data_IF_730362295992
#
_entry.id   IF_730362295992
#
_cell.length_a   1.000
_cell.length_b   1.000
_cell.length_c   1.000
_cell.angle_alpha   90.00
_cell.angle_beta   90.00
_cell.angle_gamma   90.00
#
_symmetry.space_group_name_H-M   'P 1'
#
loop_
_entity.id
_entity.type
_entity.pdbx_description
1 polymer ?
#
# COMPACT_ATOMS: atom_id res chain seq x y z
N UNK A 1 -12.69 -61.70 -10.74
CA UNK A 1 -13.18 -60.52 -10.33
C UNK A 1 -12.09 -59.46 -8.71
N UNK A 2 -11.27 -60.35 -8.29
CA UNK A 2 -10.96 -59.84 -6.95
C UNK A 2 -9.55 -59.69 -7.74
N UNK A 3 -9.07 -60.43 -8.58
CA UNK A 3 -7.50 -60.36 -8.89
C UNK A 3 -7.51 -58.58 -9.74
N UNK A 4 -8.56 -58.30 -10.13
CA UNK A 4 -8.94 -56.99 -10.84
C UNK A 4 -8.52 -55.98 -9.97
N UNK A 5 -9.71 -55.83 -8.95
CA UNK A 5 -9.25 -55.13 -7.80
C UNK A 5 -7.91 -55.27 -6.94
N UNK A 6 -7.39 -55.80 -7.01
CA UNK A 6 -6.08 -55.99 -6.71
C UNK A 6 -5.34 -55.12 -7.43
N UNK A 7 -5.43 -55.29 -8.76
CA UNK A 7 -4.01 -54.95 -9.45
C UNK A 7 -4.48 -53.68 -9.68
N UNK A 8 -5.51 -53.29 -8.86
CA UNK A 8 -5.99 -51.50 -8.98
C UNK A 8 -5.02 -50.52 -7.70
N UNK A 9 -5.19 -51.66 -6.70
CA UNK A 9 -4.35 -51.15 -5.54
C UNK A 9 -2.83 -51.09 -5.79
N UNK A 10 -2.73 -52.18 -6.54
CA UNK A 10 -1.14 -51.95 -6.67
C UNK A 10 -0.57 -50.80 -7.69
N UNK A 11 -1.56 -50.48 -8.98
CA UNK A 11 -1.11 -49.47 -9.45
C UNK A 11 -1.51 -47.82 -8.68
N UNK A 12 -1.94 -48.14 -8.01
CA UNK A 12 -2.48 -46.75 -6.66
C UNK A 12 -1.39 -46.76 -6.18
N UNK A 13 -0.71 -47.94 -5.18
CA UNK A 13 0.46 -47.84 -4.41
C UNK A 13 1.57 -47.56 -4.85
N UNK A 14 1.96 -48.21 -6.60
CA UNK A 14 3.06 -47.70 -7.47
C UNK A 14 3.11 -46.11 -7.45
N UNK A 15 1.66 -45.65 -7.92
CA UNK A 15 1.70 -44.41 -8.17
C UNK A 15 2.34 -43.32 -7.12
N UNK A 16 1.87 -43.48 -5.64
CA UNK A 16 2.12 -42.85 -4.38
C UNK A 16 3.33 -43.25 -3.95
N UNK A 17 3.85 -44.07 -4.36
CA UNK A 17 5.71 -44.33 -4.06
C UNK A 17 6.29 -42.96 -4.87
N UNK A 18 5.77 -43.38 -6.69
CA UNK A 18 6.55 -42.24 -7.31
C UNK A 18 6.14 -41.19 -7.11
N UNK A 19 4.96 -40.30 -6.17
CA UNK A 19 4.82 -39.34 -6.63
C UNK A 19 5.42 -38.82 -4.72
N UNK A 20 5.55 -39.90 -4.06
CA UNK A 20 6.31 -39.50 -3.01
C UNK A 20 7.91 -38.84 -2.57
N UNK A 21 8.67 -39.69 -3.56
CA UNK A 21 9.68 -39.36 -3.96
C UNK A 21 9.67 -38.24 -4.83
N UNK A 22 8.98 -37.43 -5.29
CA UNK A 22 8.95 -36.23 -6.38
C UNK A 22 9.08 -35.18 -5.18
N UNK A 23 8.48 -35.48 -4.00
CA UNK A 23 7.89 -34.24 -2.84
C UNK A 23 6.84 -33.51 -3.13
N UNK A 24 5.79 -33.42 -3.93
CA UNK A 24 5.00 -33.25 -4.67
C UNK A 24 3.57 -33.12 -4.23
N UNK A 25 2.38 -31.97 -3.96
CA UNK A 25 1.50 -31.99 -3.43
C UNK A 25 0.60 -33.13 -3.56
N UNK A 26 0.64 -33.81 -5.00
CA UNK A 26 0.22 -34.96 -5.51
C UNK A 26 0.10 -36.11 -4.74
N UNK A 27 0.93 -36.09 -3.96
CA UNK A 27 1.45 -37.33 -3.26
C UNK A 27 0.15 -37.44 -1.64
N UNK A 28 -0.49 -36.47 -1.90
CA UNK A 28 -1.53 -36.20 -0.89
C UNK A 28 -2.88 -36.45 -1.34
N UNK A 29 -3.03 -36.15 -2.59
CA UNK A 29 -4.20 -36.65 -3.05
C UNK A 29 -4.20 -37.86 -3.54
N UNK A 30 -3.34 -38.98 -4.01
CA UNK A 30 -3.01 -39.98 -4.42
C UNK A 30 -2.92 -40.85 -2.86
N UNK A 31 -2.69 -40.80 -1.55
CA UNK A 31 -2.77 -40.89 -0.36
C UNK A 31 -4.09 -41.09 0.21
N UNK A 32 -4.70 -40.27 -0.09
CA UNK A 32 -6.00 -39.84 0.20
C UNK A 32 -7.20 -40.75 -0.90
N UNK A 33 -6.90 -41.19 -1.81
CA UNK A 33 -7.65 -42.05 -3.10
C UNK A 33 -7.21 -42.96 -2.16
N UNK A 34 -5.34 -44.06 -1.89
CA UNK A 34 -5.74 -45.01 -1.63
C UNK A 34 -6.35 -45.49 -0.45
N UNK A 35 -6.31 -44.49 0.74
CA UNK A 35 -7.47 -44.75 1.92
C UNK A 35 -8.77 -45.13 1.36
N UNK A 36 -9.29 -44.11 1.07
CA UNK A 36 -10.36 -44.21 0.55
C UNK A 36 -11.02 -45.79 -0.75
N UNK A 37 -9.62 -46.12 -1.45
CA UNK A 37 -10.12 -47.10 -2.50
C UNK A 37 -10.09 -48.61 -1.17
N UNK A 38 -9.54 -48.34 -0.29
CA UNK A 38 -9.17 -49.50 1.17
C UNK A 38 -10.48 -49.67 1.76
N UNK A 39 -10.79 -48.22 2.07
CA UNK A 39 -12.56 -48.37 2.52
C UNK A 39 -13.70 -48.71 1.78
N UNK A 40 -13.18 -48.68 0.27
CA UNK A 40 -14.28 -49.25 -0.68
C UNK A 40 -14.18 -51.08 -0.77
N UNK A 41 -12.86 -51.10 -0.85
CA UNK A 41 -12.41 -53.03 -0.93
C UNK A 41 -13.23 -53.32 0.93
N UNK A 42 -13.02 -53.27 1.61
CA UNK A 42 -13.64 -53.10 2.82
C UNK A 42 -15.42 -52.94 2.80
N UNK A 43 -15.64 -52.18 2.48
CA UNK A 43 -17.50 -52.16 2.29
C UNK A 43 -17.91 -53.55 1.34
N UNK A 44 -17.02 -53.60 0.13
CA UNK A 44 -17.07 -54.50 -0.56
C UNK A 44 -16.75 -56.18 -0.06
N UNK A 45 -15.73 -56.25 0.57
CA UNK A 45 -15.48 -57.42 1.42
C UNK A 45 -16.82 -57.77 2.43
N UNK A 46 -17.15 -56.86 2.82
CA UNK A 46 -18.18 -57.04 4.20
C UNK A 46 -19.48 -57.47 3.76
N UNK A 47 -19.66 -56.80 2.56
CA UNK A 47 -21.16 -56.91 1.82
C UNK A 47 -21.11 -58.55 1.32
N UNK A 48 -20.32 -59.13 0.47
CA UNK A 48 -19.67 -60.08 0.01
C UNK A 48 -19.77 -61.38 1.15
N UNK A 49 -19.32 -60.93 2.32
CA UNK A 49 -19.24 -61.66 3.25
C UNK A 49 -20.59 -62.41 4.03
N UNK A 50 -21.15 -61.25 4.12
CA UNK A 50 -22.99 -61.23 4.96
C UNK A 50 -23.79 -62.10 3.71
N UNK A 51 -23.51 -61.85 2.29
CA UNK A 51 -24.07 -62.67 0.97
C UNK A 51 -23.73 -63.69 1.71
N UNK A 52 -22.51 -64.26 1.20
CA UNK A 52 -22.28 -65.29 1.45
C UNK A 52 -22.82 -66.23 3.06
N UNK A 53 -23.05 -65.68 4.04
CA UNK A 53 -23.46 -65.93 5.37
C UNK A 53 -25.34 -66.47 5.11
N UNK A 54 -25.40 -66.00 4.06
CA UNK A 54 -26.87 -66.47 3.84
C UNK A 54 -27.33 -67.72 2.30
N UNK A 55 -25.91 -67.57 2.09
CA UNK A 55 -26.24 -68.69 0.84
C UNK A 55 -25.18 -70.11 1.51
N UNK A 56 -25.15 -71.35 1.36
CA UNK A 56 -25.04 -72.53 1.16
C UNK A 56 -23.91 -73.04 0.21
N UNK A 57 -23.59 -72.16 -0.86
CA UNK A 57 -22.65 -72.30 -1.91
C UNK A 57 -21.96 -71.44 -1.94
N UNK A 58 -20.95 -71.34 -2.61
CA UNK A 58 -19.97 -69.99 -2.92
C UNK A 58 -20.93 -69.21 -4.11
N UNK A 59 -20.64 -67.49 -3.95
CA UNK A 59 -21.41 -67.19 -4.39
C UNK A 59 -20.50 -66.96 -5.95
N UNK A 60 -21.50 -66.67 -6.84
CA UNK A 60 -20.97 -67.01 -8.35
C UNK A 60 -20.59 -65.47 -8.97
N UNK A 61 -20.02 -65.63 -9.83
CA UNK A 61 -19.26 -64.21 -10.41
C UNK A 61 -20.49 -63.14 -10.97
N UNK A 62 -21.42 -63.28 -10.79
CA UNK A 62 -22.70 -62.65 -11.43
C UNK A 62 -23.14 -61.82 -9.86
N UNK A 63 -23.28 -62.96 -9.13
CA UNK A 63 -23.72 -62.18 -7.86
C UNK A 63 -22.51 -61.35 -7.45
N UNK A 64 -21.37 -61.23 -7.24
CA UNK A 64 -20.61 -60.44 -6.85
C UNK A 64 -20.38 -59.43 -7.52
N UNK A 65 -20.49 -59.40 -8.89
CA UNK A 65 -20.69 -58.09 -9.59
C UNK A 65 -21.80 -57.31 -9.36
N UNK A 66 -22.66 -57.95 -9.22
CA UNK A 66 -23.96 -57.33 -8.58
C UNK A 66 -23.86 -56.60 -7.14
N UNK A 67 -22.76 -57.22 -5.96
CA UNK A 67 -22.36 -56.47 -4.98
C UNK A 67 -21.78 -55.30 -5.03
N UNK A 68 -20.81 -55.42 -6.37
CA UNK A 68 -20.03 -54.51 -6.78
C UNK A 68 -20.50 -53.07 -7.00
N UNK A 69 -21.80 -53.20 -8.29
CA UNK A 69 -22.28 -52.25 -8.48
C UNK A 69 -22.88 -51.58 -7.01
N UNK A 70 -23.55 -52.51 -6.00
CA UNK A 70 -24.21 -52.01 -4.57
C UNK A 70 -23.47 -51.02 -4.42
N UNK A 71 -21.73 -51.79 -4.32
CA UNK A 71 -21.19 -51.12 -3.14
C UNK A 71 -20.66 -49.77 -3.60
N UNK A 72 -20.31 -49.43 -5.11
CA UNK A 72 -20.14 -48.42 -6.00
C UNK A 72 -21.18 -47.12 -5.55
N UNK A 73 -22.22 -47.76 -5.96
CA UNK A 73 -23.76 -46.83 -5.49
C UNK A 73 -23.58 -46.21 -4.15
N UNK A 74 -23.68 -47.32 -2.81
CA UNK A 74 -23.31 -46.66 -1.63
C UNK A 74 -22.16 -45.92 -0.99
N UNK A 75 -21.23 -45.61 -1.99
CA UNK A 75 -19.94 -44.58 -1.73
C UNK A 75 -20.61 -43.61 -2.76
N UNK A 76 -21.09 -43.79 -3.72
CA UNK A 76 -21.22 -42.36 -4.73
C UNK A 76 -22.65 -41.90 -3.91
N UNK A 77 -23.47 -42.33 -3.26
CA UNK A 77 -24.29 -41.52 -1.69
C UNK A 77 -23.76 -41.37 -1.21
N UNK A 78 -22.42 -41.86 -0.62
CA UNK A 78 -21.86 -40.95 1.15
C UNK A 78 -21.41 -39.74 0.27
N UNK A 79 -20.46 -39.99 -0.72
CA UNK A 79 -20.11 -38.83 -1.40
C UNK A 79 -21.21 -37.23 -1.60
N UNK A 80 -22.50 -37.48 -2.60
CA UNK A 80 -23.43 -37.07 -2.59
C UNK A 80 -24.27 -36.14 -1.28
N UNK A 81 -24.04 -37.00 -0.26
CA UNK A 81 -24.78 -36.97 0.48
C UNK A 81 -23.89 -35.82 1.81
N UNK A 82 -22.53 -36.21 1.57
CA UNK A 82 -21.51 -35.21 2.39
C UNK A 82 -21.60 -33.84 1.99
N UNK A 83 -21.28 -33.56 0.11
CA UNK A 83 -21.31 -32.99 -0.40
C UNK A 83 -22.75 -31.26 -0.07
N UNK A 84 -24.20 -32.20 0.10
CA UNK A 84 -25.00 -31.94 0.45
C UNK A 84 -25.04 -31.11 1.99
N UNK A 85 -24.72 -31.89 2.85
CA UNK A 85 -24.44 -31.89 3.74
C UNK A 85 -23.83 -30.49 4.35
N UNK A 86 -22.48 -30.63 3.53
CA UNK A 86 -21.75 -29.10 3.60
C UNK A 86 -22.26 -28.21 2.98
N UNK A 87 -22.67 -27.83 2.05
CA UNK A 87 -23.53 -27.04 1.35
C UNK A 87 -24.83 -26.62 2.28
N UNK A 88 -25.40 -27.65 3.08
CA UNK A 88 -26.01 -26.99 4.28
C UNK A 88 -26.00 -26.44 5.28
N UNK A 89 -24.67 -26.84 5.53
CA UNK A 89 -24.02 -26.60 6.72
C UNK A 89 -23.60 -25.32 6.72
N UNK A 90 -23.76 -24.67 5.41
CA UNK A 90 -22.68 -23.24 5.21
C UNK A 90 -24.13 -22.57 4.70
N UNK A 91 -25.42 -22.77 4.22
CA UNK A 91 -26.49 -22.29 4.21
C UNK A 91 -26.93 -21.40 5.19
N UNK A 92 -26.82 -22.26 6.29
CA UNK A 92 -27.50 -22.18 7.50
C UNK A 92 -26.47 -21.09 8.22
N UNK A 93 -24.84 -21.43 8.69
CA UNK A 93 -23.60 -20.32 9.19
C UNK A 93 -24.08 -19.15 7.97
N UNK A 94 -24.21 -19.43 7.22
CA UNK A 94 -24.61 -17.75 6.54
C UNK A 94 -25.80 -17.07 7.13
N UNK A 95 -26.97 -17.81 6.85
CA UNK A 95 -27.81 -17.37 7.82
C UNK A 95 -27.87 -17.08 9.29
N UNK A 96 -26.68 -18.02 10.29
CA UNK A 96 -26.48 -17.31 11.46
C UNK A 96 -25.64 -16.34 12.00
N UNK A 97 -24.75 -15.75 10.60
CA UNK A 97 -24.00 -14.70 10.58
C UNK A 97 -24.46 -13.36 10.11
N UNK A 98 -25.60 -13.73 9.09
CA UNK A 98 -26.16 -12.83 8.56
C UNK A 98 -27.38 -12.48 9.44
N UNK A 99 -28.09 -12.78 10.62
CA UNK A 99 -29.06 -12.55 11.51
C UNK A 99 -27.94 -12.13 12.62
N UNK A 100 -27.05 -12.60 13.06
CA UNK A 100 -26.34 -12.09 13.88
C UNK A 100 -25.68 -10.26 12.96
N UNK A 101 -25.19 -10.47 12.34
CA UNK A 101 -25.26 -9.07 11.70
C UNK A 101 -26.10 -8.08 11.52
N UNK A 102 -27.50 -8.53 11.21
CA UNK A 102 -28.34 -7.71 11.12
C UNK A 102 -28.96 -7.24 12.85
N UNK A 103 -28.81 -7.65 13.80
CA UNK A 103 -28.55 -7.52 15.34
C UNK A 103 -28.10 -5.91 15.20
N UNK A 104 -27.10 -5.92 15.35
CA UNK A 104 -25.91 -4.80 15.04
C UNK A 104 -26.28 -3.48 14.15
N UNK A 105 -27.35 -3.84 13.26
CA UNK A 105 -28.08 -2.67 12.22
C UNK A 105 -29.11 -2.00 13.15
N UNK A 106 -29.34 -0.84 13.56
CA UNK A 106 -29.75 -0.35 13.92
C UNK A 106 -31.24 0.61 12.77
N UNK A 107 -32.58 0.31 13.06
CA UNK A 107 -33.42 1.54 12.48
C UNK A 107 -33.21 0.83 11.07
N UNK A 108 -32.67 -0.96 11.29
CA UNK A 108 -32.55 -1.15 9.78
C UNK A 108 -34.19 -1.42 8.49
N UNK A 109 -34.09 -0.54 7.56
CA UNK A 109 -35.43 -1.00 6.69
C UNK A 109 -35.53 -2.65 6.54
N UNK A 110 -36.86 -2.73 6.30
CA UNK A 110 -37.72 -4.06 6.10
C UNK A 110 -36.95 -5.11 4.84
N UNK A 111 -36.72 -4.18 4.22
CA UNK A 111 -36.39 -4.57 2.49
C UNK A 111 -35.11 -4.27 1.97
N UNK A 112 -33.92 -3.85 2.97
CA UNK A 112 -32.43 -3.95 2.95
C UNK A 112 -31.66 -5.32 2.82
N UNK A 113 -30.79 -5.15 2.02
CA UNK A 113 -30.25 -6.01 1.93
C UNK A 113 -29.22 -6.21 2.72
N UNK A 114 -28.66 -7.65 3.27
CA UNK A 114 -27.91 -7.92 4.48
C UNK A 114 -27.63 -8.78 4.11
N UNK A 115 -26.51 -9.50 3.94
CA UNK A 115 -25.45 -10.68 3.94
C UNK A 115 -24.04 -10.47 4.72
N UNK A 116 -23.70 -11.74 5.52
CA UNK A 116 -22.60 -11.75 6.22
C UNK A 116 -22.28 -13.51 6.41
N UNK A 117 -21.12 -13.57 6.58
CA UNK A 117 -19.98 -14.82 6.65
C UNK A 117 -18.83 -14.53 7.77
N UNK A 118 -18.07 -15.69 7.72
CA UNK A 118 -16.89 -15.63 8.59
C UNK A 118 -16.18 -14.65 8.54
N UNK A 119 -15.81 -13.90 7.26
CA UNK A 119 -15.05 -13.29 6.79
C UNK A 119 -15.52 -11.82 6.29
N UNK A 120 -16.30 -11.59 5.95
CA UNK A 120 -17.26 -10.64 5.27
C UNK A 120 -18.60 -10.41 5.40
N UNK A 121 -19.41 -9.20 5.41
CA UNK A 121 -20.18 -8.98 5.44
C UNK A 121 -20.75 -7.19 4.72
N UNK A 122 -22.04 -7.42 4.26
CA UNK A 122 -22.65 -6.38 3.43
C UNK A 122 -23.78 -5.79 3.87
N UNK A 123 -24.29 -4.74 3.96
CA UNK A 123 -25.48 -4.13 4.61
C UNK A 123 -25.42 -2.86 3.15
N UNK A 124 -27.05 -2.69 2.75
CA UNK A 124 -27.14 -1.62 1.36
C UNK A 124 -28.64 -1.45 1.56
N UNK A 125 -28.92 -0.23 1.75
CA UNK A 125 -30.64 0.25 1.22
C UNK A 125 -30.53 1.39 -0.01
N UNK A 126 -29.25 1.67 -0.87
CA UNK A 126 -28.81 2.97 -1.70
C UNK A 126 -29.65 2.77 -2.45
N UNK A 127 -30.20 1.55 -3.03
CA UNK A 127 -31.88 1.01 -3.55
C UNK A 127 -33.12 1.08 -2.90
N UNK A 128 -33.08 1.96 -1.97
CA UNK A 128 -34.12 2.25 -0.75
C UNK A 128 -34.39 3.89 -1.23
N UNK A 129 -35.96 4.10 -1.03
CA UNK A 129 -36.41 5.47 -0.92
C UNK A 129 -37.37 5.75 0.19
N UNK A 130 -37.31 7.19 0.89
CA UNK A 130 -38.37 6.98 1.91
C UNK A 130 -39.71 7.50 0.67
N UNK A 131 -40.79 7.46 1.07
CA UNK A 131 -42.01 8.32 0.06
C UNK A 131 -42.15 9.84 -0.65
N UNK A 132 -41.15 10.60 0.09
CA UNK A 132 -40.44 11.62 -0.13
C UNK A 132 -39.64 11.78 -1.41
N UNK A 133 -38.94 10.59 -1.67
CA UNK A 133 -37.72 10.10 -2.54
C UNK A 133 -36.61 10.32 -1.86
N UNK A 134 -36.14 10.65 -0.58
CA UNK A 134 -35.10 10.85 0.44
C UNK A 134 -34.59 9.41 0.43
N UNK A 135 -33.00 9.59 0.24
CA UNK A 135 -31.86 8.24 0.68
C UNK A 135 -32.24 7.44 1.74
N UNK A 136 -32.78 6.06 2.15
CA UNK A 136 -33.04 5.45 3.44
C UNK A 136 -31.28 5.36 3.80
N UNK A 137 -31.64 5.48 5.18
CA UNK A 137 -30.50 5.08 6.57
C UNK A 137 -31.01 3.94 7.71
N UNK A 138 -29.40 3.14 7.99
CA UNK A 138 -29.48 2.34 8.79
C UNK A 138 -28.58 3.00 9.99
N UNK A 139 -28.35 2.48 11.47
CA UNK A 139 -27.42 2.98 11.86
C UNK A 139 -26.34 1.67 12.49
N UNK A 140 -24.97 1.62 12.44
CA UNK A 140 -24.17 0.69 13.01
C UNK A 140 -23.08 1.34 13.42
N UNK A 141 -22.91 1.07 14.80
CA UNK A 141 -22.02 1.78 15.94
C UNK A 141 -22.75 3.04 16.00
N UNK A 142 -21.49 4.13 15.77
CA UNK A 142 -22.00 5.42 15.97
C UNK A 142 -22.14 6.18 14.52
N UNK A 143 -22.41 5.50 13.30
CA UNK A 143 -22.30 5.67 11.71
C UNK A 143 -23.57 5.70 11.52
N UNK A 144 -24.28 6.93 10.97
CA UNK A 144 -25.40 6.56 10.01
C UNK A 144 -25.17 6.22 8.19
N UNK A 145 -25.88 5.10 8.05
CA UNK A 145 -24.95 4.80 6.72
C UNK A 145 -26.19 4.27 5.59
N UNK A 146 -26.23 4.18 4.18
CA UNK A 146 -26.80 4.08 3.39
C UNK A 146 -26.73 2.52 2.88
N UNK A 147 -24.55 2.24 3.12
CA UNK A 147 -24.28 1.08 3.07
C UNK A 147 -22.86 0.81 4.26
N UNK A 148 -22.38 -0.57 3.84
CA UNK A 148 -21.26 -1.02 4.20
C UNK A 148 -20.88 -2.22 3.79
N UNK A 149 -19.68 -2.35 3.43
CA UNK A 149 -19.07 -3.39 3.12
C UNK A 149 -17.69 -3.27 3.74
N UNK A 150 -17.13 -4.67 3.47
CA UNK A 150 -15.65 -5.33 4.11
C UNK A 150 -15.16 -5.24 2.57
N UNK A 151 -14.35 -4.48 2.59
CA UNK A 151 -13.24 -4.71 1.73
C UNK A 151 -12.57 -6.44 1.22
N UNK A 152 -12.14 -6.62 0.15
CA UNK A 152 -11.04 -7.30 -0.23
C UNK A 152 -9.74 -7.53 0.69
N UNK A 153 -10.12 -8.62 1.24
CA UNK A 153 -8.89 -8.28 2.90
C UNK A 153 -9.39 -9.20 4.17
N UNK A 154 -10.55 -8.87 4.35
CA UNK A 154 -11.78 -9.87 5.38
C UNK A 154 -12.34 -8.37 6.14
N UNK A 155 -12.89 -8.52 7.24
CA UNK A 155 -13.59 -7.83 8.70
C UNK A 155 -12.98 -6.36 8.81
N UNK A 156 -11.27 -6.93 8.95
CA UNK A 156 -10.43 -5.78 9.35
C UNK A 156 -10.66 -3.94 8.59
N UNK A 157 -10.93 -4.04 7.35
CA UNK A 157 -11.30 -2.86 6.99
C UNK A 157 -12.71 -2.66 5.88
N UNK A 158 -13.22 -1.77 6.28
CA UNK A 158 -14.61 -1.30 5.62
C UNK A 158 -15.11 -0.17 4.76
N UNK A 159 -15.40 -0.78 4.16
CA UNK A 159 -15.90 0.80 3.53
C UNK A 159 -17.29 0.80 3.26
N UNK A 160 -17.43 2.37 4.03
CA UNK A 160 -18.73 2.61 3.93
C UNK A 160 -19.72 3.86 3.55
N UNK A 161 -20.86 3.94 3.06
CA UNK A 161 -21.58 5.44 2.05
C UNK A 161 -22.49 5.62 2.78
N UNK A 162 -22.26 6.94 2.98
CA UNK A 162 -23.85 7.45 3.78
C UNK A 162 -23.55 8.88 3.36
N UNK A 163 -25.33 9.20 2.93
CA UNK A 163 -25.35 10.46 2.70
C UNK A 163 -25.13 12.06 3.51
N UNK A 164 -25.05 11.08 4.72
CA UNK A 164 -24.93 12.07 6.40
C UNK A 164 -23.22 12.14 6.54
N UNK A 165 -22.20 12.71 6.80
CA UNK A 165 -20.93 13.08 7.25
C UNK A 165 -20.90 12.91 8.19
N UNK A 166 -20.48 11.71 8.78
CA UNK A 166 -19.62 11.41 9.90
C UNK A 166 -18.75 12.65 11.23
N UNK A 167 -19.53 12.67 11.91
CA UNK A 167 -19.26 13.92 13.19
C UNK A 167 -17.61 14.37 12.86
N UNK A 168 -16.78 13.42 13.11
CA UNK A 168 -15.84 13.24 13.15
C UNK A 168 -14.55 14.34 12.07
N UNK A 169 -15.57 14.03 11.39
CA UNK A 169 -14.62 15.07 9.59
C UNK A 169 -15.09 16.69 10.01
N UNK A 170 -14.10 17.20 9.74
CA UNK A 170 -13.81 18.75 9.92
C UNK A 170 -15.41 19.02 9.34
N UNK A 171 -15.98 19.98 9.80
CA UNK A 171 -17.53 20.81 8.90
C UNK A 171 -17.08 21.48 7.83
N UNK A 172 -15.82 22.27 7.33
CA UNK A 172 -15.62 22.88 5.95
C UNK A 172 -14.95 21.65 4.96
N UNK A 173 -14.46 20.71 5.80
CA UNK A 173 -14.77 19.41 3.89
C UNK A 173 -15.79 18.70 4.23
N UNK A 174 -15.78 18.15 2.71
CA UNK A 174 -16.99 17.68 2.15
C UNK A 174 -16.58 16.50 1.69
N UNK A 175 -16.44 14.96 2.11
CA UNK A 175 -16.28 13.75 1.79
C UNK A 175 -16.82 13.13 0.69
N UNK A 176 -16.68 12.44 -0.65
CA UNK A 176 -17.36 12.65 -1.65
C UNK A 176 -18.92 11.12 -1.70
N UNK A 177 -19.10 10.72 -0.07
CA UNK A 177 -20.20 10.38 0.91
C UNK A 177 -19.57 8.84 0.82
N UNK A 178 -18.13 8.31 0.65
CA UNK A 178 -17.85 7.01 1.18
C UNK A 178 -17.30 7.44 2.01
N UNK A 179 -16.62 6.75 3.05
CA UNK A 179 -15.13 6.50 4.35
C UNK A 179 -14.71 5.19 4.12
N UNK A 180 -13.81 4.98 4.84
CA UNK A 180 -13.67 3.97 5.24
C UNK A 180 -13.07 3.86 6.56
N UNK A 181 -13.45 2.94 7.24
CA UNK A 181 -13.40 2.33 8.80
C UNK A 181 -12.68 0.73 8.89
N UNK A 182 -11.82 1.34 9.83
CA UNK A 182 -10.63 0.01 10.19
C UNK A 182 -10.99 -0.35 11.84
N UNK A 183 -10.94 -1.53 12.02
CA UNK A 183 -11.13 -2.23 13.19
C UNK A 183 -9.94 -1.29 14.31
N UNK A 184 -10.64 -1.63 15.58
CA UNK A 184 -9.31 -1.32 16.89
C UNK A 184 -8.16 -2.41 16.57
N UNK A 185 -8.96 -3.37 16.87
CA UNK A 185 -7.48 -4.26 16.61
C UNK A 185 -7.43 -5.03 15.44
N UNK A 186 -6.23 -5.27 15.07
CA UNK A 186 -5.20 -5.88 13.73
C UNK A 186 -5.86 -6.65 13.62
N UNK A 187 -6.48 -7.87 14.74
CA UNK A 187 -6.69 -9.31 14.30
C UNK A 187 -8.20 -9.87 14.41
N UNK A 188 -9.02 -8.31 13.78
CA UNK A 188 -10.37 -9.36 14.71
C UNK A 188 -11.03 -10.91 14.24
N UNK A 189 -11.18 -11.71 15.35
CA UNK A 189 -11.26 -12.93 14.88
C UNK A 189 -13.17 -13.24 14.57
N UNK A 190 -13.71 -12.15 14.95
CA UNK A 190 -15.70 -12.33 14.42
C UNK A 190 -15.89 -10.73 14.28
N UNK A 191 -17.12 -11.04 13.52
CA UNK A 191 -17.94 -10.32 13.39
C UNK A 191 -18.34 -9.16 14.03
N UNK A 192 -17.35 -7.99 14.56
CA UNK A 192 -18.03 -6.82 15.55
C UNK A 192 -19.02 -6.21 15.48
N UNK A 193 -19.30 -5.36 16.36
CA UNK A 193 -20.16 -4.44 16.52
C UNK A 193 -19.63 -3.00 15.78
N UNK A 194 -20.61 -2.30 14.84
CA UNK A 194 -19.41 -1.01 14.36
C UNK A 194 -19.30 -0.01 15.32
N UNK A 195 -19.06 0.23 16.67
CA UNK A 195 -18.36 0.32 17.54
C UNK A 195 -17.16 0.29 17.52
N UNK A 196 -16.65 -0.77 17.41
CA UNK A 196 -15.05 -1.61 17.05
C UNK A 196 -14.36 -1.22 15.97
N UNK A 197 -15.58 -0.34 15.55
CA UNK A 197 -14.96 0.59 14.04
C UNK A 197 -14.48 1.90 14.48
N UNK A 198 -13.33 2.26 13.90
CA UNK A 198 -12.95 3.92 13.43
C UNK A 198 -12.82 4.46 12.45
N UNK A 199 -13.11 5.63 11.98
CA UNK A 199 -12.74 6.12 10.68
C UNK A 199 -11.04 6.37 10.74
N UNK A 200 -10.58 5.98 9.52
CA UNK A 200 -9.51 6.18 8.67
C UNK A 200 -9.80 7.08 7.62
N UNK A 201 -10.29 6.70 6.83
CA UNK A 201 -9.65 7.73 5.61
C UNK A 201 -11.30 8.05 4.97
N UNK A 202 -11.67 9.59 4.63
CA UNK A 202 -12.28 9.46 3.19
C UNK A 202 -12.13 10.18 1.91
N UNK A 203 -12.68 10.01 0.64
CA UNK A 203 -11.80 10.64 -0.37
C UNK A 203 -12.72 12.35 -0.39
N UNK A 204 -12.53 13.12 -0.73
CA UNK A 204 -12.57 14.49 -0.95
C UNK A 204 -12.48 14.80 -2.46
N UNK A 205 -13.49 15.25 -3.12
CA UNK A 205 -13.52 15.82 -4.34
C UNK A 205 -13.03 17.19 -4.91
N UNK A 206 -13.67 18.25 -3.72
CA UNK A 206 -12.82 19.54 -3.71
C UNK A 206 -12.91 20.10 -2.23
N UNK A 207 -11.80 20.66 -2.00
CA UNK A 207 -11.32 21.97 -0.72
C UNK A 207 -10.57 22.55 -1.57
N UNK A 208 -10.91 24.04 -1.09
CA UNK A 208 -9.97 25.20 -0.94
C UNK A 208 -9.20 25.58 0.30
N UNK A 209 -8.23 25.83 -0.01
CA UNK A 209 -7.32 26.00 1.49
C UNK A 209 -7.01 27.53 1.01
N UNK A 210 -6.48 28.65 2.11
CA UNK A 210 -5.80 29.44 1.85
C UNK A 210 -4.20 29.24 2.70
N UNK A 211 -3.64 29.11 1.96
CA UNK A 211 -1.87 29.21 2.87
C UNK A 211 -0.96 30.26 2.19
N UNK A 212 -0.39 31.04 2.80
CA UNK A 212 0.30 32.17 2.89
C UNK A 212 -0.33 33.12 1.76
N UNK A 213 -1.58 33.78 2.13
CA UNK A 213 -2.62 34.20 0.74
C UNK A 213 -2.53 33.49 -0.29
N UNK A 214 -2.26 32.13 -0.82
CA UNK A 214 -2.46 31.64 -2.32
C UNK A 214 -3.48 31.26 -1.86
N UNK A 215 -4.76 30.96 -2.60
CA UNK A 215 -5.64 29.98 -2.89
C UNK A 215 -5.28 28.84 -3.74
N UNK A 216 -4.92 27.35 -2.78
CA UNK A 216 -5.12 25.97 -3.21
C UNK A 216 -6.39 25.64 -3.30
N UNK A 217 -6.36 25.05 -4.68
CA UNK A 217 -7.57 24.22 -4.96
C UNK A 217 -7.38 22.79 -4.65
N UNK A 218 -7.49 22.13 -4.06
CA UNK A 218 -7.34 20.54 -3.70
C UNK A 218 -8.08 19.76 -4.94
N UNK A 219 -8.22 18.93 -5.52
CA UNK A 219 -9.30 18.02 -5.58
C UNK A 219 -8.91 16.47 -6.10
N UNK A 220 -9.64 15.55 -6.19
CA UNK A 220 -9.70 13.94 -5.81
C UNK A 220 -8.36 13.59 -4.70
N UNK A 221 -8.68 13.94 -3.86
CA UNK A 221 -7.72 13.38 -2.06
C UNK A 221 -8.25 13.15 -0.98
N UNK A 222 -7.00 12.10 -0.59
CA UNK A 222 -7.45 11.67 0.50
C UNK A 222 -7.45 12.20 1.89
N UNK A 223 -8.55 12.40 2.78
CA UNK A 223 -8.41 12.96 4.06
C UNK A 223 -8.24 11.72 4.96
N UNK A 224 -7.21 11.54 5.60
CA UNK A 224 -6.81 10.90 6.76
C UNK A 224 -7.47 11.07 8.27
N UNK A 225 -7.07 10.25 8.97
CA UNK A 225 -7.50 10.32 10.62
C UNK A 225 -6.17 9.86 10.71
N UNK A 226 -5.70 10.43 11.85
CA UNK A 226 -4.55 9.84 12.54
C UNK A 226 -4.98 9.17 14.29
N UNK A 227 -5.10 7.88 14.03
CA UNK A 227 -5.50 7.14 15.55
C UNK A 227 -3.72 7.07 16.37
N UNK A 228 -4.30 7.86 17.67
CA UNK A 228 -3.27 8.44 18.51
C UNK A 228 -1.73 8.82 17.99
N UNK A 229 -1.50 9.76 19.09
CA UNK A 229 0.21 10.19 18.63
C UNK A 229 1.50 8.94 18.74
N UNK A 230 1.30 7.72 19.56
CA UNK A 230 2.00 6.89 19.73
C UNK A 230 1.79 6.07 18.38
N UNK A 231 3.81 6.43 18.18
CA UNK A 231 4.16 5.10 17.09
C UNK A 231 4.22 3.96 17.44
N UNK A 232 3.64 3.02 16.36
CA UNK A 232 3.09 1.74 16.61
C UNK A 232 4.24 0.91 15.84
N UNK A 233 4.36 -0.49 16.34
CA UNK A 233 5.23 -1.06 15.44
C UNK A 233 3.92 -1.94 14.15
N UNK A 234 4.80 -1.61 13.27
CA UNK A 234 3.90 -1.90 11.56
C UNK A 234 3.44 -0.79 11.16
N UNK A 235 3.75 0.63 11.77
CA UNK A 235 3.34 1.56 11.28
C UNK A 235 4.68 2.38 9.97
N UNK A 236 3.62 2.72 9.09
CA UNK A 236 4.83 2.95 7.70
C UNK A 236 5.77 4.68 8.16
N UNK A 237 7.07 4.81 7.56
CA UNK A 237 7.66 5.54 8.13
C UNK A 237 6.95 6.97 7.69
N UNK A 238 6.12 7.37 6.42
CA UNK A 238 5.10 8.18 6.53
C UNK A 238 4.25 8.81 8.01
N UNK A 239 3.29 7.33 8.30
CA UNK A 239 2.71 7.90 9.12
C UNK A 239 3.84 8.29 10.80
N UNK A 240 4.86 7.78 11.26
CA UNK A 240 5.67 8.15 11.74
C UNK A 240 6.29 9.53 12.01
N UNK A 241 7.07 9.86 10.66
CA UNK A 241 7.00 11.69 10.38
C UNK A 241 6.16 12.30 11.04
N UNK A 242 4.92 11.95 10.30
CA UNK A 242 3.78 12.88 10.64
C UNK A 242 3.19 12.93 12.36
N UNK A 243 3.14 11.50 12.95
CA UNK A 243 2.97 11.27 14.33
C UNK A 243 4.04 12.57 15.31
N UNK A 244 5.34 12.18 14.83
CA UNK A 244 6.65 12.81 15.37
C UNK A 244 6.63 14.32 14.90
N UNK A 245 6.12 14.78 13.81
CA UNK A 245 5.61 16.40 13.67
C UNK A 245 4.78 16.55 14.69
N UNK A 246 3.43 15.90 14.91
CA UNK A 246 2.22 16.61 15.41
C UNK A 246 2.88 16.55 17.11
N UNK A 247 3.36 15.63 17.80
CA UNK A 247 4.07 15.52 18.88
C UNK A 247 4.80 16.71 19.08
N UNK A 248 5.70 16.80 18.28
CA UNK A 248 6.33 18.39 18.36
C UNK A 248 5.79 19.42 18.50
N UNK A 249 4.66 19.85 18.01
CA UNK A 249 4.07 20.73 18.06
C UNK A 249 2.43 21.15 18.68
N UNK A 250 3.18 19.63 19.79
CA UNK A 250 2.35 20.12 21.13
C UNK A 250 0.65 19.60 20.67
N UNK A 251 0.60 18.94 19.35
CA UNK A 251 -1.22 18.53 19.15
C UNK A 251 -1.43 16.95 19.49
N UNK A 252 -2.13 17.37 20.67
CA UNK A 252 -2.52 16.63 21.72
C UNK A 252 -4.47 16.47 21.57
N UNK A 253 -4.76 16.70 20.30
CA UNK A 253 -5.88 16.51 19.97
C UNK A 253 -6.19 15.58 18.66
N UNK A 254 -7.88 15.34 18.58
CA UNK A 254 -7.93 15.00 16.83
C UNK A 254 -7.30 15.91 16.04
N UNK A 255 -6.76 15.15 14.73
CA UNK A 255 -5.98 16.28 13.79
C UNK A 255 -5.80 14.87 12.34
N UNK A 256 -5.89 15.55 11.18
CA UNK A 256 -6.06 14.70 10.24
C UNK A 256 -5.19 15.10 9.26
N UNK A 257 -5.02 14.12 8.25
CA UNK A 257 -3.68 14.60 7.17
C UNK A 257 -4.26 14.70 6.05
N UNK A 258 -3.88 15.44 5.07
CA UNK A 258 -4.22 15.11 3.84
C UNK A 258 -2.88 15.27 2.67
N UNK A 259 -2.78 14.39 1.92
CA UNK A 259 -1.36 14.09 0.50
C UNK A 259 -2.16 15.30 0.02
N UNK A 260 -1.12 16.01 -0.11
CA UNK A 260 -1.15 17.05 -1.11
C UNK A 260 -0.95 16.77 -2.90
N UNK A 261 -1.89 16.58 -3.55
CA UNK A 261 -1.61 16.34 -5.54
C UNK A 261 -0.61 17.10 -5.55
N UNK A 262 0.83 16.85 -5.89
CA UNK A 262 1.54 17.90 -6.13
C UNK A 262 2.82 18.15 -5.73
N UNK A 263 3.07 19.12 -5.83
CA UNK A 263 4.54 19.67 -5.11
C UNK A 263 4.62 21.22 -4.75
N UNK A 264 5.27 21.63 -3.82
CA UNK A 264 5.72 22.84 -3.36
C UNK A 264 7.12 23.16 -4.05
N UNK A 265 7.53 25.01 -4.57
CA UNK A 265 9.05 25.21 -4.53
C UNK A 265 9.28 25.96 -3.41
N UNK A 266 10.33 26.07 -2.78
CA UNK A 266 10.39 26.89 -1.53
C UNK A 266 11.65 28.07 -2.75
N UNK A 267 11.08 29.21 -3.15
CA UNK A 267 12.09 29.86 -3.98
C UNK A 267 12.41 29.11 -5.36
N UNK A 268 13.70 29.53 -5.90
CA UNK A 268 13.93 28.98 -6.96
C UNK A 268 15.00 27.70 -6.96
N UNK A 269 15.30 27.35 -5.26
CA UNK A 269 16.41 25.92 -5.38
C UNK A 269 15.54 25.23 -4.66
N UNK A 270 14.59 25.22 -3.93
CA UNK A 270 14.16 23.84 -3.37
C UNK A 270 12.88 23.96 -3.46
N UNK A 271 12.52 22.41 -3.80
CA UNK A 271 11.06 21.71 -4.25
C UNK A 271 10.59 21.10 -3.01
N UNK A 272 9.42 20.66 -2.40
CA UNK A 272 9.35 19.80 -1.46
C UNK A 272 8.27 19.18 -2.50
N UNK A 273 8.81 17.87 -2.25
CA UNK A 273 7.93 16.39 -2.88
C UNK A 273 7.04 15.86 -1.95
N UNK A 274 5.96 15.25 -2.50
CA UNK A 274 5.07 14.53 -1.31
C UNK A 274 4.09 15.31 -0.50
N UNK A 275 4.37 16.51 -0.64
CA UNK A 275 3.50 17.48 0.50
C UNK A 275 1.95 16.93 1.38
N UNK A 276 2.53 16.62 2.55
CA UNK A 276 1.60 16.50 3.30
C UNK A 276 1.23 17.85 4.03
N UNK A 277 -0.15 17.99 4.31
CA UNK A 277 -1.34 19.17 4.72
C UNK A 277 -1.46 18.53 6.35
N UNK A 278 -0.90 18.84 7.26
CA UNK A 278 -1.90 18.70 8.97
C UNK A 278 -3.01 19.51 9.66
N UNK A 279 -3.78 19.20 9.61
CA UNK A 279 -5.05 20.04 9.75
C UNK A 279 -5.99 19.49 11.11
N UNK A 280 -6.59 20.68 11.65
CA UNK A 280 -7.16 20.70 12.68
C UNK A 280 -8.37 20.22 12.94
N UNK A 281 -9.03 19.58 14.10
CA UNK A 281 -11.17 19.13 14.05
C UNK A 281 -11.35 20.37 13.37
N UNK A 282 -11.50 21.73 13.29
CA UNK A 282 -11.68 23.10 12.66
C UNK A 282 -11.24 23.30 11.05
N UNK A 283 -10.95 21.95 10.34
CA UNK A 283 -10.50 22.11 8.85
C UNK A 283 -9.21 23.54 8.57
N UNK A 284 -8.68 23.52 9.62
CA UNK A 284 -7.45 24.87 9.67
C UNK A 284 -6.01 24.17 9.50
N UNK A 285 -5.04 24.73 8.75
CA UNK A 285 -4.11 23.98 8.26
C UNK A 285 -3.06 24.24 9.56
N UNK A 286 -2.20 23.31 10.11
CA UNK A 286 -1.68 23.44 11.04
C UNK A 286 -0.40 23.52 10.78
N UNK A 287 0.21 22.69 9.46
CA UNK A 287 1.43 22.26 9.18
C UNK A 287 1.29 21.30 8.23
N UNK A 288 2.63 21.59 7.14
CA UNK A 288 3.12 21.01 6.13
C UNK A 288 4.56 20.54 6.01
N UNK A 289 4.10 19.32 5.75
CA UNK A 289 5.45 17.92 5.93
C UNK A 289 6.08 17.63 4.63
N UNK A 290 6.78 17.95 4.10
CA UNK A 290 7.36 16.85 3.00
C UNK A 290 8.78 16.68 3.07
N UNK A 291 9.17 16.25 1.75
CA UNK A 291 10.71 16.07 1.73
C UNK A 291 10.76 17.11 0.86
N UNK A 292 12.09 18.28 1.32
CA UNK A 292 12.55 19.03 0.66
C UNK A 292 13.98 18.84 -0.15
N UNK A 293 13.91 19.10 -1.40
CA UNK A 293 15.16 18.33 -2.13
C UNK A 293 15.61 19.56 -2.85
N UNK A 294 16.94 19.63 -2.54
CA UNK A 294 17.53 20.60 -3.26
C UNK A 294 17.51 20.74 -4.93
N UNK A 295 17.32 21.79 -5.61
CA UNK A 295 17.26 21.55 -6.97
C UNK A 295 18.32 21.08 -7.90
N UNK A 296 19.58 21.65 -7.36
CA UNK A 296 21.21 21.62 -7.65
C UNK A 296 21.35 20.55 -7.22
N UNK A 297 20.97 19.95 -6.12
CA UNK A 297 21.66 18.46 -5.76
C UNK A 297 22.84 18.19 -4.68
N UNK A 298 23.43 19.62 -4.51
CA UNK A 298 24.00 19.90 -3.05
C UNK A 298 23.72 20.47 -2.26
N UNK A 299 24.81 20.91 -1.58
CA UNK A 299 24.53 21.84 -0.19
C UNK A 299 23.81 23.66 -0.93
N UNK A 300 22.98 23.51 -0.33
CA UNK A 300 22.71 25.34 -0.60
C UNK A 300 22.15 25.36 0.38
N UNK A 301 21.79 27.05 0.18
CA UNK A 301 21.02 27.80 1.18
C UNK A 301 19.85 27.75 1.40
N UNK A 302 19.30 27.97 2.58
CA UNK A 302 17.72 28.69 2.92
C UNK A 302 18.26 29.61 3.91
N UNK A 303 17.79 30.71 2.76
CA UNK A 303 17.89 32.08 4.14
C UNK A 303 19.47 32.05 4.10
N UNK A 304 19.58 32.53 5.69
CA UNK A 304 21.46 32.67 6.11
C UNK A 304 21.34 31.27 6.01
N UNK A 305 21.25 29.96 6.12
CA UNK A 305 21.34 28.29 7.13
C UNK A 305 21.92 28.12 5.56
N UNK A 306 23.44 27.89 5.75
CA UNK A 306 24.17 26.38 5.05
C UNK A 306 23.68 25.12 5.32
N UNK A 307 22.43 24.45 4.07
CA UNK A 307 21.63 23.20 4.50
C UNK A 307 23.04 22.22 3.60
N UNK A 308 23.73 21.49 4.61
CA UNK A 308 24.57 20.68 3.80
C UNK A 308 24.34 18.94 3.22
N UNK A 309 22.90 18.80 3.49
CA UNK A 309 22.15 17.41 2.70
C UNK A 309 21.37 18.44 1.47
N UNK A 310 21.21 17.48 0.39
CA UNK A 310 20.66 17.61 -0.58
C UNK A 310 19.12 17.44 -0.37
N UNK A 311 18.48 16.53 0.16
CA UNK A 311 17.72 15.87 0.57
C UNK A 311 17.28 16.30 2.30
N UNK A 312 16.14 16.52 2.33
CA UNK A 312 15.64 16.42 3.90
C UNK A 312 14.01 16.24 4.29
N UNK A 313 13.47 15.86 5.41
CA UNK A 313 12.48 16.23 6.05
C UNK A 313 12.28 17.64 5.99
N UNK A 314 11.11 18.09 5.93
CA UNK A 314 11.03 19.78 5.94
C UNK A 314 9.76 19.75 6.30
N UNK A 315 9.26 20.40 7.69
CA UNK A 315 8.45 20.85 8.34
C UNK A 315 8.37 22.25 8.78
N UNK A 316 7.15 22.78 8.05
CA UNK A 316 6.67 23.92 7.67
C UNK A 316 5.45 24.44 8.82
N UNK A 317 5.65 25.52 9.51
CA UNK A 317 4.63 25.98 10.55
C UNK A 317 4.38 27.34 10.34
N UNK A 318 3.43 27.97 11.17
CA UNK A 318 3.07 29.49 10.54
C UNK A 318 2.20 29.84 9.07
N UNK A 319 1.27 29.04 8.72
CA UNK A 319 0.46 28.39 7.34
C UNK A 319 0.27 29.53 6.73
N UNK A 320 -0.21 30.74 8.18
CA UNK A 320 -1.14 31.67 8.14
C UNK A 320 -0.46 33.16 7.58
N UNK A 321 0.71 33.33 8.14
CA UNK A 321 1.20 34.78 8.10
C UNK A 321 1.85 34.73 6.86
N UNK A 322 2.85 36.09 5.98
CA UNK A 322 3.15 36.40 4.83
C UNK A 322 4.36 35.33 4.68
N UNK A 323 4.97 34.47 5.55
CA UNK A 323 5.99 33.94 5.95
C UNK A 323 5.93 32.39 7.02
N UNK A 324 5.91 31.34 6.15
CA UNK A 324 6.35 29.60 6.70
C UNK A 324 7.36 29.75 7.55
N UNK A 325 7.38 29.02 9.06
CA UNK A 325 8.85 28.76 9.79
C UNK A 325 8.56 27.33 9.26
N UNK A 326 10.03 27.52 8.89
CA UNK A 326 10.60 26.18 8.51
C UNK A 326 11.18 25.01 10.05
N UNK A 327 10.71 24.23 10.43
CA UNK A 327 11.40 23.42 11.74
C UNK A 327 11.76 22.24 10.43
N UNK A 328 13.72 22.41 10.82
CA UNK A 328 14.72 21.13 10.79
C UNK A 328 14.65 20.31 11.82
N UNK A 329 14.71 19.40 12.25
CA UNK A 329 14.80 18.50 13.78
C UNK A 329 15.76 17.37 12.33
N UNK A 330 16.89 17.01 13.51
CA UNK A 330 17.94 15.97 12.81
C UNK A 330 18.54 16.81 11.78
N UNK A 331 19.14 17.89 11.53
CA UNK A 331 19.70 17.63 10.52
C UNK A 331 21.18 18.49 10.59
N UNK A 332 20.60 19.40 12.31
CA UNK A 332 21.55 20.35 12.62
C UNK A 332 22.87 20.29 13.38
N UNK A 333 22.73 18.57 13.45
CA UNK A 333 24.13 18.08 13.44
C UNK A 333 25.39 18.42 11.86
N UNK A 334 25.23 19.36 11.15
CA UNK A 334 25.71 19.09 10.03
C UNK A 334 25.73 20.50 9.55
N UNK A 335 25.47 21.48 10.26
CA UNK A 335 24.94 23.04 9.44
C UNK A 335 25.65 23.77 9.99
N UNK A 336 27.29 24.54 9.94
CA UNK A 336 27.77 25.91 10.46
C UNK A 336 26.80 27.21 10.51
N UNK A 337 26.42 27.39 11.48
CA UNK A 337 25.90 28.88 12.09
C UNK A 337 24.43 28.94 12.56
N UNK A 338 23.68 27.84 12.52
CA UNK A 338 22.55 27.55 12.68
C UNK A 338 21.87 27.19 13.94
N UNK A 339 20.67 28.09 14.63
CA UNK A 339 20.23 27.42 16.09
C UNK A 339 19.49 26.47 15.43
N UNK A 340 18.52 25.94 16.63
CA UNK A 340 17.71 24.23 16.89
C UNK A 340 16.78 24.63 16.47
N UNK A 341 15.77 25.30 15.93
CA UNK A 341 14.42 26.57 15.20
C UNK A 341 15.21 27.41 14.34
N UNK A 342 14.60 27.23 13.20
CA UNK A 342 14.74 28.61 11.88
C UNK A 342 13.72 28.94 11.74
N UNK A 343 13.21 29.79 12.08
CA UNK A 343 12.37 30.34 11.05
C UNK A 343 12.74 31.50 10.37
N UNK A 344 12.40 30.64 8.90
CA UNK A 344 12.85 31.25 7.75
C UNK A 344 11.85 31.96 6.92
N UNK A 345 11.27 33.10 6.99
CA UNK A 345 10.62 33.68 6.35
C UNK A 345 10.51 33.41 4.46
N UNK A 346 10.02 31.69 4.41
CA UNK A 346 9.89 31.49 2.92
C UNK A 346 9.10 31.29 2.33
N UNK A 347 8.80 32.06 1.13
CA UNK A 347 7.85 31.90 -0.33
C UNK A 347 7.63 30.49 -0.76
N UNK A 348 6.57 29.81 -0.58
CA UNK A 348 6.09 28.77 -1.19
C UNK A 348 5.50 29.24 -2.75
N UNK A 349 5.43 28.30 -3.62
CA UNK A 349 5.01 28.27 -4.66
C UNK A 349 4.05 27.27 -5.11
N UNK A 350 2.36 26.45 -4.57
CA UNK A 350 2.35 25.11 -5.19
C UNK A 350 1.83 24.76 -6.63
N UNK A 351 2.05 23.65 -6.93
CA UNK A 351 1.82 23.16 -8.23
C UNK A 351 1.28 21.80 -8.15
N UNK A 352 0.02 22.05 -8.91
CA UNK A 352 -0.94 21.03 -8.86
C UNK A 352 -0.91 20.37 -10.33
N UNK A 353 0.37 19.81 -9.95
CA UNK A 353 0.33 18.80 -10.99
C UNK A 353 1.58 17.60 -10.50
N UNK A 354 1.39 16.78 -10.70
CA UNK A 354 1.98 15.15 -10.42
C UNK A 354 3.53 15.26 -10.87
N UNK A 355 4.44 15.78 -9.92
CA UNK A 355 5.66 15.75 -10.44
C UNK A 355 6.49 14.68 -10.84
N UNK A 356 6.28 14.75 -12.37
CA UNK A 356 6.55 13.99 -13.13
C UNK A 356 8.03 13.73 -13.72
N UNK A 357 8.57 12.94 -13.28
CA UNK A 357 10.05 12.17 -12.98
C UNK A 357 10.44 12.03 -14.63
N UNK A 358 9.73 12.88 -15.29
CA UNK A 358 10.43 12.83 -16.79
C UNK A 358 11.95 13.40 -17.07
N UNK A 359 12.71 12.31 -17.59
CA UNK A 359 13.79 12.54 -17.83
C UNK A 359 13.22 12.93 -19.55
N UNK A 360 14.24 14.43 -18.91
CA UNK A 360 14.51 15.33 -20.40
C UNK A 360 16.00 15.09 -20.85
N UNK A 361 15.90 14.21 -22.20
CA UNK A 361 17.37 14.23 -22.52
C UNK A 361 17.70 15.63 -24.00
N UNK A 362 19.04 16.50 -24.18
CA UNK A 362 18.42 17.45 -25.03
C UNK A 362 20.09 18.26 -24.56
N UNK A 363 20.73 18.35 -25.92
CA UNK A 363 21.67 19.65 -25.63
C UNK A 363 21.61 20.90 -25.01
N UNK A 364 22.86 21.43 -24.65
CA UNK A 364 23.00 22.53 -23.49
C UNK A 364 21.65 23.76 -23.68
N UNK A 365 21.07 23.84 -22.79
CA UNK A 365 20.14 25.52 -23.33
C UNK A 365 20.50 26.09 -22.25
N UNK A 366 20.08 27.55 -22.07
CA UNK A 366 20.15 28.75 -21.13
C UNK A 366 19.20 28.20 -20.40
N UNK A 367 18.35 27.75 -20.09
CA UNK A 367 17.61 27.10 -19.29
C UNK A 367 18.11 26.11 -18.19
N UNK A 368 18.87 25.68 -18.63
CA UNK A 368 19.76 23.95 -17.97
C UNK A 368 21.03 24.11 -17.64
N UNK A 369 21.54 25.85 -17.93
CA UNK A 369 23.02 26.00 -17.72
C UNK A 369 23.41 26.20 -15.88
N UNK A 370 22.24 26.44 -15.16
CA UNK A 370 22.71 26.13 -13.97
C UNK A 370 23.03 24.72 -13.30
N UNK A 371 22.26 23.92 -14.04
CA UNK A 371 23.27 22.62 -13.13
C UNK A 371 24.52 21.99 -13.98
N UNK A 372 25.32 22.90 -14.24
CA UNK A 372 26.91 22.78 -15.33
C UNK A 372 27.83 23.52 -14.73
N UNK A 373 27.47 24.41 -13.63
CA UNK A 373 27.85 25.57 -12.68
C UNK A 373 29.35 24.96 -12.23
N UNK A 374 29.70 23.38 -11.82
CA UNK A 374 30.55 22.72 -11.45
C UNK A 374 31.91 21.99 -12.13
N UNK A 375 30.88 21.96 -13.61
CA UNK A 375 32.00 21.97 -14.50
C UNK A 375 31.96 22.67 -15.63
N UNK A 376 33.41 22.21 -16.24
CA UNK A 376 33.83 23.44 -16.71
C UNK A 376 34.85 22.97 -18.52
N UNK A 377 34.64 23.42 -19.33
CA UNK A 377 34.88 22.94 -20.98
C UNK A 377 34.56 22.22 -21.42
N UNK A 378 33.00 22.56 -20.90
CA UNK A 378 32.20 21.50 -21.52
C UNK A 378 32.05 21.35 -23.07
N UNK A 379 31.95 20.82 -23.54
CA UNK A 379 31.84 20.22 -25.15
C UNK A 379 30.16 20.84 -26.06
N UNK A 380 30.27 21.09 -27.24
CA UNK A 380 29.22 21.65 -27.83
C UNK A 380 28.12 20.77 -27.94
N UNK A 381 28.81 19.41 -28.01
CA UNK A 381 27.81 17.87 -28.12
C UNK A 381 27.72 17.17 -27.15
N UNK A 382 27.64 17.84 -25.55
CA UNK A 382 27.41 17.40 -24.73
C UNK A 382 25.95 17.19 -24.79
N UNK A 383 25.40 16.04 -24.54
CA UNK A 383 23.96 15.70 -23.94
C UNK A 383 24.03 15.90 -22.29
N UNK A 384 22.76 16.59 -22.00
CA UNK A 384 22.67 16.70 -20.48
C UNK A 384 20.58 16.00 -20.12
N UNK A 385 21.17 14.92 -19.66
CA UNK A 385 19.93 14.57 -19.02
C UNK A 385 19.55 15.10 -17.74
N UNK A 386 18.44 15.88 -17.34
CA UNK A 386 17.56 16.65 -16.48
C UNK A 386 16.34 16.17 -16.08
N UNK A 387 15.32 16.40 -14.99
CA UNK A 387 14.43 16.58 -14.43
C UNK A 387 13.91 18.14 -14.92
N UNK A 388 13.09 18.61 -15.81
CA UNK A 388 12.69 20.10 -15.72
C UNK A 388 12.29 20.38 -14.08
N UNK A 389 11.34 19.28 -13.91
CA UNK A 389 10.67 20.12 -12.38
C UNK A 389 11.95 20.03 -11.18
N UNK A 390 12.79 19.18 -11.52
CA UNK A 390 14.16 19.94 -10.52
C UNK A 390 14.86 19.86 -11.46
N UNK A 391 15.60 20.79 -11.44
CA UNK A 391 16.81 20.82 -12.69
C UNK A 391 18.18 20.23 -11.58
N UNK A 392 18.15 18.81 -11.98
CA UNK A 392 18.83 18.21 -10.89
C UNK A 392 19.26 17.74 -12.06
N UNK A 393 21.11 17.43 -12.50
CA UNK A 393 22.00 16.83 -13.08
C UNK A 393 21.70 15.12 -12.93
N UNK A 394 21.41 14.27 -13.87
CA UNK A 394 21.09 13.09 -13.89
C UNK A 394 21.92 12.44 -14.69
N UNK A 395 21.98 12.65 -15.84
CA UNK A 395 23.22 12.36 -16.91
C UNK A 395 23.77 13.38 -17.45
N UNK A 396 25.64 13.18 -17.71
CA UNK A 396 26.23 14.51 -18.37
C UNK A 396 26.94 13.68 -19.42
N UNK A 397 26.72 13.67 -20.39
CA UNK A 397 27.78 12.30 -21.51
C UNK A 397 27.94 13.56 -22.56
N UNK A 398 29.02 13.77 -22.99
CA UNK A 398 29.85 13.78 -24.70
C UNK A 398 30.31 13.05 -25.53
N UNK A 399 29.25 12.68 -26.71
CA UNK A 399 29.99 11.73 -28.12
C UNK A 399 31.28 12.04 -27.98
N UNK A 400 31.95 12.96 -27.92
CA UNK A 400 33.39 14.04 -28.34
C UNK A 400 34.36 14.65 -27.47
N UNK A 401 34.81 14.67 -26.99
CA UNK A 401 35.99 15.31 -26.20
C UNK A 401 35.89 15.05 -24.47
N UNK A 402 35.84 16.25 -24.21
CA UNK A 402 35.94 15.68 -22.36
C UNK A 402 35.61 17.20 -21.83
N UNK A 403 35.28 16.76 -20.37
CA UNK A 403 35.08 17.68 -19.67
C UNK A 403 35.82 17.74 -17.88
N UNK A 404 35.47 18.77 -17.43
CA UNK A 404 36.64 19.01 -16.12
C UNK A 404 35.32 18.78 -15.05
N UNK A 405 35.51 18.16 -13.99
CA UNK A 405 34.86 18.46 -12.80
C UNK A 405 35.73 18.51 -11.73
N UNK A 406 35.76 19.70 -11.18
CA UNK A 406 37.06 20.13 -10.53
C UNK A 406 38.47 20.03 -11.27
N UNK A 407 39.14 19.33 -10.54
CA UNK A 407 40.90 18.67 -11.06
C UNK A 407 40.18 17.23 -12.33
N UNK A 408 39.22 16.76 -12.50
CA UNK A 408 38.94 15.63 -12.78
C UNK A 408 38.76 16.03 -14.42
N UNK A 409 39.13 14.91 -15.35
CA UNK A 409 38.95 14.80 -16.68
C UNK A 409 37.86 13.77 -16.93
N UNK A 410 36.74 14.18 -17.65
CA UNK A 410 36.09 13.38 -17.49
C UNK A 410 35.00 13.11 -18.73
N UNK A 411 34.24 11.71 -19.07
CA UNK A 411 33.70 11.85 -20.31
C UNK A 411 32.41 11.64 -20.29
N UNK A 412 32.03 11.10 -18.96
CA UNK A 412 30.36 10.95 -18.98
C UNK A 412 30.27 11.27 -17.52
N UNK A 413 29.12 11.94 -16.97
CA UNK A 413 28.88 11.49 -15.17
C UNK A 413 27.26 11.42 -15.20
N UNK A 414 27.06 10.33 -14.97
CA UNK A 414 25.86 9.74 -14.47
C UNK A 414 25.56 9.83 -12.74
N UNK A 415 24.71 10.21 -12.21
CA UNK A 415 24.23 10.42 -10.63
C UNK A 415 22.96 9.46 -10.21
N UNK A 416 23.20 8.79 -9.17
CA UNK A 416 22.07 7.83 -8.82
C UNK A 416 22.75 7.99 -6.66
N UNK A 417 21.13 8.70 -6.41
CA UNK A 417 20.69 8.88 -5.29
C UNK A 417 22.69 9.44 -4.97
N UNK A 418 22.97 9.17 -3.77
CA UNK A 418 24.41 9.70 -3.43
C UNK A 418 25.46 8.96 -4.05
N UNK A 419 25.17 8.34 -5.23
CA UNK A 419 26.32 7.79 -5.85
C UNK A 419 26.76 7.93 -7.41
N UNK A 420 28.13 8.71 -7.61
CA UNK A 420 28.36 8.96 -8.95
C UNK A 420 28.90 8.44 -9.69
N UNK A 421 28.93 7.73 -10.97
CA UNK A 421 29.38 6.95 -12.19
C UNK A 421 30.02 7.74 -13.26
N UNK A 422 31.23 7.47 -13.34
CA UNK A 422 32.03 8.41 -14.50
C UNK A 422 33.33 7.47 -14.86
N UNK A 423 33.54 8.27 -16.03
CA UNK A 423 34.54 7.67 -16.68
C UNK A 423 36.03 8.72 -17.27
N UNK A 424 36.86 8.73 -16.53
CA UNK A 424 38.17 9.29 -16.40
C UNK A 424 38.45 8.77 -18.23
N UNK A 425 39.12 10.34 -18.33
CA UNK A 425 39.66 10.45 -19.60
C UNK A 425 40.93 10.03 -20.20
N UNK A 426 41.62 11.15 -19.23
CA UNK A 426 42.98 10.49 -19.16
C UNK A 426 43.67 11.27 -17.55
N UNK A 427 44.55 10.94 -17.08
CA UNK A 427 45.36 11.37 -16.34
C UNK A 427 45.74 10.26 -15.66
N UNK A 428 46.94 9.29 -15.97
CA UNK A 428 47.54 8.07 -14.70
C UNK A 428 48.86 8.35 -14.47
N UNK A 429 49.34 8.14 -13.06
CA UNK A 429 48.99 8.14 -11.83
C UNK A 429 47.80 9.27 -11.67
N UNK A 430 46.40 9.57 -11.02
CA UNK A 430 46.00 10.37 -10.69
C UNK A 430 45.54 10.17 -9.27
N UNK A 431 45.90 11.00 -8.22
CA UNK A 431 45.73 10.89 -6.89
C UNK A 431 44.19 12.25 -6.38
N UNK A 432 43.55 11.34 -5.93
CA UNK A 432 42.34 11.59 -5.36
C UNK A 432 42.00 11.61 -3.89
N UNK A 433 42.09 12.31 -3.51
CA UNK A 433 42.75 12.03 -1.88
C UNK A 433 43.63 12.03 -1.71
N UNK A 434 43.35 10.76 -0.68
CA UNK A 434 44.82 9.64 -0.12
C UNK A 434 44.88 9.08 -1.38
N UNK A 435 44.24 8.74 -2.22
CA UNK A 435 44.23 6.99 -3.08
C UNK A 435 45.13 7.86 -4.46
N UNK A 436 45.73 6.67 -4.81
CA UNK A 436 46.57 6.97 -6.29
C UNK A 436 45.35 6.03 -7.40
N UNK A 437 44.65 6.60 -8.00
CA UNK A 437 44.74 5.74 -9.21
C UNK A 437 45.71 5.61 -10.17
N UNK A 438 45.52 4.16 -10.73
CA UNK A 438 46.99 3.84 -11.46
C UNK A 438 46.55 3.26 -12.81
N UNK A 439 44.89 2.99 -12.95
CA UNK A 439 44.03 2.42 -14.08
C UNK A 439 42.65 2.47 -13.59
N UNK A 440 41.60 2.81 -14.53
CA UNK A 440 40.73 2.81 -14.10
C UNK A 440 39.89 2.59 -15.45
N UNK A 441 39.05 1.56 -15.44
CA UNK A 441 37.96 1.32 -17.15
C UNK A 441 37.21 2.08 -16.27
N UNK A 442 36.91 2.37 -15.32
CA UNK A 442 35.32 2.76 -14.16
C UNK A 442 35.48 2.96 -13.21
N UNK A 443 35.29 4.34 -12.77
CA UNK A 443 35.03 4.85 -11.00
C UNK A 443 34.12 5.13 -10.51
N UNK A 444 33.09 4.24 -9.76
CA UNK A 444 32.49 4.62 -8.94
C UNK A 444 32.99 4.89 -7.76
N UNK A 445 32.67 6.58 -7.59
CA UNK A 445 32.75 7.08 -6.45
C UNK A 445 31.62 6.85 -5.86
N UNK A 446 31.69 6.23 -4.14
CA UNK A 446 30.62 6.49 -3.11
C UNK A 446 31.11 8.07 -2.83
N UNK A 447 30.03 8.89 -2.58
CA UNK A 447 29.92 10.15 -2.40
C UNK A 447 29.25 10.12 -0.54
N UNK A 448 30.88 9.54 -0.31
CA UNK A 448 30.50 9.22 1.92
C UNK A 448 30.66 10.82 2.28
N UNK A 449 29.86 11.23 2.80
CA UNK A 449 29.27 12.78 3.68
C UNK A 449 29.26 12.32 5.09
#
# INVERSE_FOLDING_TARGET
>A
MTRFLISILFILILAFIITLLSGTIQAILIGGAIFYYVIFLFIYAIICFIAQGFNSKPLSESTKTFLLISTILIFLGYFIWNNYDALNQDKIRRQLYTAAFREELENLPQKAMVRANHSSFFASVENLKDKDGKQLTFKWGDYELARVNTVEGGIFDVVAFSPIQPEVIPNKIQCDGHFYLTHKDKNPMTLDSGKEYRFDYCPVKEWNIRLNNQEISLYSFELHYIFNLEIENGDSEKVKNIKSAATNLGINEKYFFADLPGYFKINDLWVIDTPILLIDNKANPIALIGNAISRTGYTTKIGECAINDSYFNALFTNLKDESFSLNIENIINKSKGCNNIIEFKVYLSYVNEKLEKRKELGRITKNNVILLQDFSNIPEDTYIEWYPEYPRLHSLFTEHGSFYWGDLNLSNVEIHGNTVWTSLVNHFPMKIGDFFVIKPQFLSVIYIH
#
